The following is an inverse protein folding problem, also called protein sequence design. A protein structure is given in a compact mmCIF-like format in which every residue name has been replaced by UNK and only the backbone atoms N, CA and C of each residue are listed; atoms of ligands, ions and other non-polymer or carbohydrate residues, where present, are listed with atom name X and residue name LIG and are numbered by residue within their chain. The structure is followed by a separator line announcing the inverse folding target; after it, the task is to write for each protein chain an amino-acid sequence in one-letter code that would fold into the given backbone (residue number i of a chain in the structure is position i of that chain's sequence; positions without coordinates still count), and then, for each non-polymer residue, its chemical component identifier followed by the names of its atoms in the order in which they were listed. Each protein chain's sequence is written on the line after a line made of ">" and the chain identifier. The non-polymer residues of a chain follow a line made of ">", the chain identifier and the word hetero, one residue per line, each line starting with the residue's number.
data_IF_013234830101
#
_entry.id   IF_013234830101
#
_cell.length_a   1.000
_cell.length_b   1.000
_cell.length_c   1.000
_cell.angle_alpha   90.00
_cell.angle_beta   90.00
_cell.angle_gamma   90.00
#
_symmetry.space_group_name_H-M   'P 1'
#
loop_
_entity.id
_entity.type
_entity.pdbx_description
1 polymer ?
#
# COMPACT_ATOMS: atom_id res chain seq x y z
N UNK A 1 -7.45 -1.51 1.10
CA UNK A 1 -7.76 -0.15 0.10
C UNK A 1 -8.45 0.87 0.72
N UNK A 2 -9.35 0.57 1.10
CA UNK A 2 -10.29 1.89 1.43
C UNK A 2 -9.36 2.47 2.41
N UNK A 3 -9.28 1.34 3.90
CA UNK A 3 -8.88 1.58 5.40
C UNK A 3 -7.43 2.35 5.54
N UNK A 4 -6.37 1.76 4.35
CA UNK A 4 -5.17 2.69 4.13
C UNK A 4 -5.24 3.55 3.27
N UNK A 5 -6.31 4.23 2.71
CA UNK A 5 -6.82 5.75 2.41
C UNK A 5 -6.92 6.20 3.44
N UNK A 6 -7.73 6.29 4.48
CA UNK A 6 -7.98 6.50 5.58
C UNK A 6 -6.59 6.96 7.00
N UNK A 7 -5.96 5.75 6.74
CA UNK A 7 -4.65 6.17 7.58
C UNK A 7 -3.99 7.05 6.49
N UNK A 8 -3.50 7.23 5.64
CA UNK A 8 -2.63 7.86 4.68
C UNK A 8 -3.37 9.27 4.65
N UNK A 9 -4.36 9.60 4.65
CA UNK A 9 -4.75 10.97 4.88
C UNK A 9 -4.73 11.69 5.96
N UNK A 10 -5.31 10.59 7.34
CA UNK A 10 -4.37 10.83 8.81
C UNK A 10 -3.12 11.25 9.08
N UNK A 11 -2.14 10.50 7.89
CA UNK A 11 -1.00 10.58 8.06
C UNK A 11 -0.21 11.92 7.45
N UNK A 12 -1.24 12.02 6.63
CA UNK A 12 -0.87 13.61 5.61
C UNK A 12 -1.44 14.66 6.89
N UNK A 13 -2.53 14.88 7.36
CA UNK A 13 -3.09 15.64 8.24
C UNK A 13 -2.13 15.90 9.86
N UNK A 14 -1.93 14.56 10.26
CA UNK A 14 -0.83 14.85 11.04
C UNK A 14 0.50 15.33 11.00
N UNK A 15 1.09 15.08 9.59
CA UNK A 15 2.33 15.90 9.43
C UNK A 15 2.10 17.33 9.14
N UNK A 16 0.97 17.72 8.64
CA UNK A 16 1.21 18.86 8.46
C UNK A 16 0.87 20.05 10.30
N UNK A 17 0.38 19.12 10.90
CA UNK A 17 0.11 19.61 11.71
C UNK A 17 1.30 19.22 13.30
N UNK A 18 2.81 18.90 12.27
CA UNK A 18 3.70 18.74 13.10
C UNK A 18 3.23 17.96 14.10
N UNK A 19 2.21 17.17 13.97
CA UNK A 19 2.44 15.48 14.87
C UNK A 19 3.13 14.45 14.66
N UNK A 20 4.32 13.98 14.86
CA UNK A 20 5.25 13.40 14.36
C UNK A 20 4.58 11.95 14.71
N UNK A 21 4.42 11.51 16.32
CA UNK A 21 4.06 10.25 16.48
C UNK A 21 2.86 10.01 15.93
N UNK A 22 1.71 10.86 15.75
CA UNK A 22 0.70 9.99 14.39
C UNK A 22 1.15 10.00 13.08
N UNK A 23 1.94 11.03 12.69
CA UNK A 23 2.03 10.69 11.37
C UNK A 23 3.09 9.53 10.80
N UNK A 24 3.54 8.96 11.95
CA UNK A 24 4.26 8.03 11.63
C UNK A 24 3.68 6.64 12.12
N UNK A 25 2.61 7.06 13.50
CA UNK A 25 1.93 5.77 13.90
C UNK A 25 0.66 5.33 12.17
N UNK A 26 0.17 6.15 12.03
CA UNK A 26 -0.75 6.91 10.70
C UNK A 26 -0.13 5.75 9.27
N UNK A 27 0.91 6.34 9.27
CA UNK A 27 1.94 5.93 7.74
C UNK A 27 2.79 4.63 7.97
N UNK A 28 2.70 3.85 9.52
CA UNK A 28 2.84 2.72 9.55
C UNK A 28 1.56 1.69 9.49
N UNK A 29 0.48 2.38 9.60
CA UNK A 29 -0.45 1.33 9.89
C UNK A 29 -0.95 1.26 7.83
N UNK A 30 -0.50 2.05 7.38
CA UNK A 30 -0.97 1.78 5.64
C UNK A 30 0.27 1.47 4.88
N UNK A 31 1.09 1.09 5.57
CA UNK A 31 2.12 0.71 5.02
C UNK A 31 1.85 -1.00 5.28
N UNK A 32 1.52 -1.65 6.33
CA UNK A 32 1.32 -2.54 6.67
C UNK A 32 -0.15 -3.18 6.44
N UNK A 33 -1.50 -2.19 6.08
CA UNK A 33 -2.20 -2.37 5.20
C UNK A 33 -2.19 -2.95 3.72
N UNK A 34 -1.61 -2.49 3.47
CA UNK A 34 -0.42 -2.79 1.94
C UNK A 34 0.02 -3.78 1.90
N UNK A 35 0.85 -4.26 2.66
CA UNK A 35 1.66 -5.58 2.58
C UNK A 35 0.42 -6.71 2.63
N UNK A 36 -0.51 -6.40 3.81
CA UNK A 36 -1.37 -7.38 4.26
C UNK A 36 -2.51 -7.76 2.86
N UNK A 37 -2.98 -6.78 2.06
CA UNK A 37 -3.30 -7.19 0.85
C UNK A 37 -2.80 -7.78 -0.14
N UNK A 38 -1.52 -7.32 -0.39
CA UNK A 38 -0.11 -8.57 -1.06
C UNK A 38 -0.62 -9.45 -0.84
N UNK A 39 -0.19 -10.01 0.63
CA UNK A 39 -0.19 -11.54 0.83
C UNK A 39 -2.14 -11.91 0.98
N UNK A 40 -2.86 -11.12 0.88
CA UNK A 40 -4.37 -11.59 0.60
C UNK A 40 -4.39 -11.86 -0.84
N UNK A 41 -3.48 -11.29 -1.57
CA UNK A 41 -3.95 -11.20 -3.34
C UNK A 41 -2.73 -11.94 -3.91
N UNK A 42 -1.69 -12.76 -3.03
CA UNK A 42 -1.07 -14.18 -3.17
C UNK A 42 -2.00 -15.02 -2.99
N UNK A 43 -2.74 -15.20 -1.82
CA UNK A 43 -3.44 -16.05 -1.26
C UNK A 43 -4.63 -17.04 -1.73
N UNK A 44 -4.87 -15.89 -2.83
CA UNK A 44 -6.06 -15.87 -3.61
C UNK A 44 -5.58 -16.67 -5.19
N UNK A 45 -4.58 -16.17 -5.22
CA UNK A 45 -3.87 -16.37 -6.20
C UNK A 45 -3.06 -18.44 -6.52
N UNK A 46 -2.77 -18.39 -5.30
CA UNK A 46 -2.68 -20.31 -4.86
C UNK A 46 -3.48 -20.69 -4.90
N UNK A 47 -4.86 -20.31 -3.88
CA UNK A 47 -5.96 -21.01 -3.88
C UNK A 47 -7.32 -21.01 -5.18
N UNK A 48 -6.77 -20.09 -5.72
CA UNK A 48 -8.09 -20.55 -7.28
C UNK A 48 -7.71 -21.65 -8.24
N UNK A 49 -8.69 -22.02 -8.26
CA UNK A 49 -9.53 -23.46 -9.39
C UNK A 49 -8.69 -23.90 -10.52
N UNK A 50 -8.55 -22.20 -11.08
CA UNK A 50 -8.08 -21.42 -12.76
C UNK A 50 -6.44 -21.15 -12.60
N UNK A 51 -5.81 -20.79 -13.54
CA UNK A 51 -4.35 -20.41 -14.10
C UNK A 51 -4.95 -19.12 -15.02
N UNK A 52 -3.46 -18.89 -15.78
CA UNK A 52 -3.55 -17.82 -16.25
C UNK A 52 -3.37 -18.42 -18.09
N UNK A 53 -3.48 -19.53 -17.93
CA UNK A 53 -3.67 -20.47 -19.33
C UNK A 53 -5.13 -20.83 -19.16
N UNK A 54 -6.35 -20.81 -18.72
CA UNK A 54 -7.64 -21.66 -18.63
C UNK A 54 -8.38 -19.88 -19.09
N UNK A 55 -8.31 -20.84 -20.45
CA UNK A 55 -9.77 -19.08 -21.29
C UNK A 55 -9.28 -17.88 -21.47
N UNK A 56 -10.15 -17.35 -21.83
CA UNK A 56 -10.30 -15.63 -21.60
C UNK A 56 -10.44 -15.19 -20.46
N UNK A 57 -11.20 -15.84 -20.01
CA UNK A 57 -11.70 -15.68 -18.21
C UNK A 57 -10.59 -15.53 -17.27
N UNK A 58 -9.66 -16.78 -17.39
CA UNK A 58 -8.17 -16.90 -16.78
C UNK A 58 -7.11 -15.81 -17.36
N UNK A 59 -7.16 -16.03 -18.44
CA UNK A 59 -6.09 -14.60 -18.84
C UNK A 59 -6.33 -13.27 -18.31
N UNK A 60 -7.61 -12.98 -18.62
CA UNK A 60 -8.04 -11.43 -18.63
C UNK A 60 -8.10 -11.29 -16.90
N UNK A 61 -8.34 -11.88 -16.17
CA UNK A 61 -8.38 -12.17 -14.65
C UNK A 61 -6.95 -11.71 -13.95
N UNK A 62 -5.76 -12.63 -14.49
CA UNK A 62 -4.65 -12.68 -13.96
C UNK A 62 -3.74 -11.57 -14.30
N UNK A 63 -4.12 -11.19 -15.57
CA UNK A 63 -3.59 -9.92 -16.19
C UNK A 63 -4.12 -8.85 -15.49
N UNK A 64 -5.25 -8.35 -15.49
CA UNK A 64 -5.64 -7.01 -15.08
C UNK A 64 -5.04 -7.12 -13.20
N UNK A 65 -5.49 -8.25 -12.59
CA UNK A 65 -4.85 -8.12 -10.85
C UNK A 65 -3.78 -8.18 -10.93
N UNK A 66 -3.42 -9.03 -11.84
CA UNK A 66 -1.81 -8.88 -11.74
C UNK A 66 -1.05 -7.66 -11.92
N UNK A 67 -1.61 -6.64 -12.71
CA UNK A 67 -1.19 -5.44 -13.04
C UNK A 67 -1.81 -4.35 -12.04
N UNK A 68 -2.68 -4.73 -11.07
CA UNK A 68 -3.05 -4.22 -10.33
C UNK A 68 -2.16 -5.11 -8.78
N UNK A 69 -1.74 -5.41 -8.75
CA UNK A 69 -0.96 -5.46 -7.40
C UNK A 69 0.12 -5.70 -7.59
N UNK A 70 0.92 -5.20 -8.98
CA UNK A 70 1.76 -4.83 -9.03
C UNK A 70 2.02 -3.05 -8.64
N UNK A 71 1.16 -2.61 -9.44
CA UNK A 71 0.99 -0.94 -9.01
C UNK A 71 0.72 -0.64 -7.53
N UNK A 72 0.40 -1.91 -6.76
CA UNK A 72 0.25 -1.75 -5.13
C UNK A 72 1.89 -2.24 -4.35
N UNK A 73 2.29 -2.93 -4.77
CA UNK A 73 3.57 -3.32 -4.79
C UNK A 73 4.03 -2.12 -4.78
N UNK A 74 4.62 -1.15 -5.74
CA UNK A 74 5.27 0.27 -6.17
C UNK A 74 4.18 1.15 -5.33
N UNK A 75 3.32 1.27 -5.11
CA UNK A 75 2.88 2.21 -4.06
C UNK A 75 3.04 1.90 -2.60
N UNK A 76 3.45 0.68 -2.19
CA UNK A 76 3.51 0.32 -0.67
C UNK A 76 5.56 0.46 -0.50
N UNK A 77 5.67 0.23 -1.50
CA UNK A 77 7.55 0.39 -1.51
C UNK A 77 7.69 1.97 -1.17
N UNK A 78 7.15 2.06 -2.05
CA UNK A 78 6.94 4.26 -2.08
C UNK A 78 7.15 4.38 -0.82
N UNK A 79 5.76 4.47 -0.26
CA UNK A 79 5.18 4.51 1.39
C UNK A 79 6.03 4.04 2.23
N UNK A 80 6.79 3.28 2.23
CA UNK A 80 8.14 2.45 2.94
C UNK A 80 9.24 3.36 2.82
N UNK A 81 9.24 4.18 1.84
CA UNK A 81 10.55 4.78 1.99
C UNK A 81 10.14 6.19 2.74
N UNK A 82 8.78 6.57 2.55
CA UNK A 82 8.10 7.55 3.10
C UNK A 82 8.37 7.77 4.41
N UNK A 83 7.75 6.56 5.09
CA UNK A 83 8.22 6.29 6.34
C UNK A 83 9.66 6.72 7.21
N UNK A 84 10.54 5.46 6.38
CA UNK A 84 11.50 5.56 6.27
C UNK A 84 12.01 7.27 6.32
N UNK A 85 12.06 7.90 5.67
CA UNK A 85 12.20 9.62 5.19
C UNK A 85 11.87 9.95 6.75
N UNK A 86 10.47 10.35 7.22
CA UNK A 86 9.91 10.41 8.04
C UNK A 86 10.16 9.89 9.78
N UNK A 87 10.95 8.97 9.61
CA UNK A 87 11.88 8.34 10.43
C UNK A 87 13.33 9.02 11.09
N UNK A 88 13.94 9.93 9.95
CA UNK A 88 15.03 10.24 9.47
C UNK A 88 14.92 11.72 10.02
N UNK A 89 13.50 12.46 9.86
CA UNK A 89 12.98 13.74 10.11
C UNK A 89 13.62 14.79 8.76
N UNK A 90 13.22 13.70 7.53
CA UNK A 90 13.62 14.94 6.68
C UNK A 90 12.59 15.53 6.13
N UNK A 91 11.09 15.24 6.71
CA UNK A 91 9.95 16.18 6.20
C UNK A 91 9.42 17.25 7.43
N UNK A 92 9.34 18.16 6.52
CA UNK A 92 8.65 19.80 7.54
C UNK A 92 6.88 19.65 7.25
N UNK A 93 6.45 20.21 8.12
CA UNK A 93 5.13 20.88 7.81
C UNK A 93 4.78 21.66 6.31
N UNK A 94 6.41 22.00 5.97
CA UNK A 94 5.64 23.01 4.68
C UNK A 94 6.47 22.33 3.67
N UNK A 95 7.16 21.62 3.78
CA UNK A 95 8.18 20.58 2.97
C UNK A 95 7.60 19.09 3.15
N UNK A 96 7.64 18.29 2.17
CA UNK A 96 7.25 16.81 2.49
C UNK A 96 7.81 16.27 1.09
#
# INVERSE_FOLDING_TARGET
>A
LLTSGITVTWAHHSLMENNYKQAFQSLMFTVLLGAYFTALQAYEYFESPFTIADSVYGSTFFMATGFHGLHVIIGTTFLLVCLLRHLLNHFSPIHH
#
